data_IF_501632799502
#
_entry.id   IF_501632799502
#
_cell.length_a   1.000
_cell.length_b   1.000
_cell.length_c   1.000
_cell.angle_alpha   90.00
_cell.angle_beta   90.00
_cell.angle_gamma   90.00
#
_symmetry.space_group_name_H-M   'P 1'
#
loop_
_entity.id
_entity.type
_entity.pdbx_description
1 polymer ?
#
# COMPACT_ATOMS: atom_id res chain seq x y z
N UNK A 1 3.76 9.95 -18.31
CA UNK A 1 2.30 9.58 -18.46
C UNK A 1 1.75 8.46 -16.98
N UNK A 2 0.73 8.80 -16.42
CA UNK A 2 0.10 8.05 -15.20
C UNK A 2 -0.27 6.44 -16.27
N UNK A 3 0.11 5.64 -15.67
CA UNK A 3 0.15 3.76 -15.81
C UNK A 3 -1.14 3.42 -14.82
N UNK A 4 -1.57 2.34 -15.95
CA UNK A 4 -2.48 1.28 -14.51
C UNK A 4 -1.72 0.76 -14.07
N UNK A 5 -1.93 0.42 -12.44
CA UNK A 5 -1.46 -0.06 -11.80
C UNK A 5 -2.07 -1.61 -11.24
N UNK A 6 -1.76 -2.57 -10.45
CA UNK A 6 -2.98 -3.90 -9.60
C UNK A 6 -4.08 -4.14 -10.72
N UNK A 7 -3.41 -4.78 -12.07
CA UNK A 7 -3.62 -5.47 -13.03
C UNK A 7 -4.68 -5.34 -14.00
N UNK A 8 -5.25 -3.67 -13.55
CA UNK A 8 -5.89 -3.00 -14.73
C UNK A 8 -5.55 -2.72 -15.96
N UNK A 9 -6.21 -3.37 -16.91
CA UNK A 9 -6.21 -3.10 -18.88
C UNK A 9 -7.07 -1.96 -19.11
N UNK A 10 -6.82 -0.58 -19.59
CA UNK A 10 -7.87 0.52 -19.80
C UNK A 10 -7.23 1.52 -20.22
N UNK A 11 -6.94 0.53 -21.55
CA UNK A 11 -5.69 1.57 -22.53
C UNK A 11 -6.50 2.62 -23.52
N UNK A 12 -7.90 2.71 -23.01
CA UNK A 12 -9.09 4.40 -23.91
C UNK A 12 -8.86 5.07 -22.76
N UNK A 13 -8.03 4.78 -21.59
CA UNK A 13 -8.45 6.20 -20.56
C UNK A 13 -7.34 6.32 -19.89
N UNK A 14 -6.26 5.95 -20.97
CA UNK A 14 -4.61 6.45 -20.28
C UNK A 14 -4.96 7.55 -21.15
N UNK A 15 -4.50 9.08 -20.42
CA UNK A 15 -3.88 10.33 -21.15
C UNK A 15 -5.60 11.19 -20.90
N UNK A 16 -6.57 10.34 -20.45
CA UNK A 16 -8.49 10.97 -20.12
C UNK A 16 -8.45 11.55 -19.06
N UNK A 17 -8.97 12.68 -18.63
CA UNK A 17 -9.49 12.93 -17.55
C UNK A 17 -10.67 12.00 -16.98
N UNK A 18 -10.30 11.19 -16.48
CA UNK A 18 -11.61 10.15 -15.81
C UNK A 18 -12.52 10.64 -15.10
N UNK A 19 -12.27 12.32 -14.80
CA UNK A 19 -13.39 13.13 -13.93
C UNK A 19 -14.59 13.32 -14.83
N UNK A 20 -13.64 13.83 -16.04
CA UNK A 20 -14.69 14.18 -17.04
C UNK A 20 -15.30 13.09 -17.63
N UNK A 21 -14.61 12.55 -17.94
CA UNK A 21 -15.66 10.71 -18.67
C UNK A 21 -16.79 10.08 -17.27
N UNK A 22 -16.52 10.12 -16.09
CA UNK A 22 -17.70 9.80 -15.24
C UNK A 22 -18.73 10.72 -15.20
N UNK A 23 -18.25 11.91 -15.20
CA UNK A 23 -19.44 13.05 -14.98
C UNK A 23 -20.07 13.28 -16.45
N UNK A 24 -19.61 12.78 -17.44
CA UNK A 24 -20.43 12.76 -19.02
C UNK A 24 -21.50 11.50 -18.65
N UNK A 25 -21.08 10.71 -18.20
CA UNK A 25 -21.69 8.97 -17.78
C UNK A 25 -22.50 9.43 -16.71
N UNK A 26 -22.60 10.31 -15.72
CA UNK A 26 -23.36 10.80 -14.17
C UNK A 26 -25.00 11.70 -15.28
N UNK A 27 -24.66 12.46 -16.32
CA UNK A 27 -25.35 13.24 -16.58
C UNK A 27 -26.11 12.62 -18.04
N UNK A 28 -25.57 11.13 -18.40
CA UNK A 28 -26.47 10.84 -20.00
C UNK A 28 -26.98 10.07 -18.94
N UNK A 29 -27.10 9.13 -17.74
CA UNK A 29 -28.01 8.36 -16.68
C UNK A 29 -28.94 9.25 -16.05
N UNK A 30 -29.02 11.25 -16.30
CA UNK A 30 -29.62 11.79 -15.68
C UNK A 30 -29.89 11.81 -14.08
N UNK A 31 -28.60 11.64 -13.29
CA UNK A 31 -28.36 11.37 -12.21
C UNK A 31 -27.89 13.19 -11.51
N UNK A 32 -28.69 13.47 -10.76
CA UNK A 32 -28.61 14.48 -9.99
C UNK A 32 -26.93 14.57 -9.23
N UNK A 33 -26.09 14.23 -9.80
CA UNK A 33 -24.75 13.77 -8.97
C UNK A 33 -23.37 14.68 -9.47
N UNK A 34 -22.61 15.87 -8.77
CA UNK A 34 -21.36 16.19 -9.27
C UNK A 34 -20.06 15.64 -8.84
N UNK A 35 -18.90 15.43 -9.46
CA UNK A 35 -17.82 14.66 -9.05
C UNK A 35 -17.40 16.34 -8.63
N UNK A 36 -16.94 16.41 -7.34
CA UNK A 36 -16.28 17.40 -6.56
C UNK A 36 -14.91 17.31 -6.33
N UNK A 37 -14.69 16.20 -6.45
CA UNK A 37 -12.97 15.32 -5.96
C UNK A 37 -12.89 14.48 -6.53
N UNK A 38 -11.59 13.80 -6.73
CA UNK A 38 -10.77 13.07 -7.31
C UNK A 38 -9.47 12.65 -6.39
N UNK A 39 -9.67 11.49 -5.54
CA UNK A 39 -8.76 11.55 -4.45
C UNK A 39 -7.79 9.78 -4.43
N UNK A 40 -6.34 9.92 -4.17
CA UNK A 40 -5.92 8.56 -4.04
C UNK A 40 -6.40 7.97 -2.56
N UNK A 41 -6.18 6.79 -2.74
CA UNK A 41 -6.82 5.71 -1.46
C UNK A 41 -6.35 6.15 -0.15
N UNK A 42 -4.24 6.70 -0.04
CA UNK A 42 -3.54 7.10 0.98
C UNK A 42 -3.81 7.86 1.17
N UNK A 43 -4.76 9.68 0.75
CA UNK A 43 -5.23 10.46 0.91
C UNK A 43 -6.43 10.62 2.23
N UNK A 44 -7.35 9.73 0.96
CA UNK A 44 -8.29 9.12 1.91
C UNK A 44 -8.51 8.55 2.98
N UNK A 45 -7.58 7.53 3.73
CA UNK A 45 -6.93 7.40 4.76
C UNK A 45 -6.38 8.25 5.81
N UNK A 46 -5.83 9.23 5.07
CA UNK A 46 -4.67 10.11 6.10
C UNK A 46 -6.01 11.08 6.67
N UNK A 47 -7.39 11.66 5.51
CA UNK A 47 -7.91 12.40 5.62
C UNK A 47 -8.78 11.75 6.65
N UNK A 48 -9.39 10.75 6.80
CA UNK A 48 -10.39 9.97 7.69
C UNK A 48 -9.70 9.79 8.99
N UNK A 49 -8.46 9.93 9.10
CA UNK A 49 -7.53 9.50 10.64
C UNK A 49 -7.48 11.07 10.73
N UNK A 50 -7.12 11.90 10.22
CA UNK A 50 -7.21 13.31 10.26
C UNK A 50 -8.62 13.67 11.10
N UNK A 51 -9.77 13.60 10.64
CA UNK A 51 -11.09 13.87 11.19
C UNK A 51 -10.93 13.80 12.88
N UNK A 52 -10.50 12.89 12.99
CA UNK A 52 -10.72 11.60 14.49
C UNK A 52 -9.30 12.43 15.35
N UNK A 53 -8.30 12.57 14.55
CA UNK A 53 -6.93 12.87 15.34
C UNK A 53 -6.28 13.85 14.66
N UNK A 54 -6.17 15.39 15.15
CA UNK A 54 -5.38 16.05 14.66
C UNK A 54 -4.26 16.09 14.16
N UNK A 55 -3.33 15.14 15.12
CA UNK A 55 -2.33 15.37 14.68
C UNK A 55 -1.53 13.93 13.86
N UNK A 56 -2.84 13.77 12.91
CA UNK A 56 -2.42 12.63 12.02
C UNK A 56 -1.96 13.53 10.61
N UNK A 57 -0.70 13.30 10.48
CA UNK A 57 -0.03 13.95 8.81
C UNK A 57 0.86 12.78 8.08
N UNK A 58 0.21 11.39 7.95
CA UNK A 58 0.83 10.76 6.93
C UNK A 58 -0.31 9.24 6.95
N UNK A 59 -0.27 9.30 5.89
CA UNK A 59 -1.90 8.36 5.39
C UNK A 59 -0.15 7.18 4.66
N UNK A 60 -1.38 5.95 4.97
CA UNK A 60 -0.74 4.69 4.62
C UNK A 60 -1.53 3.38 4.43
N UNK A 61 -1.30 2.85 3.05
CA UNK A 61 -2.22 1.31 2.43
C UNK A 61 -0.96 0.74 2.21
N UNK A 62 -1.52 -0.68 3.52
CA UNK A 62 -0.70 -1.94 3.44
C UNK A 62 -1.55 -2.85 3.03
N UNK A 63 -2.24 -3.72 1.68
CA UNK A 63 -3.22 -4.12 1.41
C UNK A 63 -2.68 -5.12 0.30
N UNK A 64 -3.88 -4.97 -0.89
CA UNK A 64 -3.39 -5.65 -1.97
C UNK A 64 -1.52 -5.06 -2.56
N UNK A 65 -2.06 -3.40 -2.69
CA UNK A 65 -0.54 -3.12 -3.11
C UNK A 65 0.00 -2.03 -1.74
N UNK A 66 1.16 -0.91 -1.95
CA UNK A 66 1.64 -0.10 -0.69
C UNK A 66 1.67 0.98 -1.40
N UNK A 67 1.38 2.13 -0.81
CA UNK A 67 1.31 3.27 -1.00
C UNK A 67 1.41 4.43 0.12
N UNK A 68 1.94 5.38 0.26
CA UNK A 68 1.90 6.69 1.43
C UNK A 68 1.37 7.83 0.90
N UNK A 69 1.16 8.98 1.46
CA UNK A 69 0.86 10.15 1.79
C UNK A 69 1.20 11.14 2.80
N UNK A 70 1.35 11.91 2.60
CA UNK A 70 2.01 12.90 3.61
C UNK A 70 2.04 14.56 3.50
N UNK A 71 1.77 15.54 4.43
CA UNK A 71 1.37 16.68 4.80
C UNK A 71 2.98 17.28 4.09
N UNK A 72 2.99 18.17 2.95
CA UNK A 72 4.34 18.91 2.33
C UNK A 72 4.04 20.05 2.39
N UNK A 73 5.21 21.10 2.66
CA UNK A 73 5.68 22.42 3.16
C UNK A 73 4.83 23.21 1.73
N UNK A 74 4.10 23.90 1.34
CA UNK A 74 3.98 24.43 -0.03
C UNK A 74 4.82 24.96 -0.85
N UNK A 75 6.05 25.46 0.22
CA UNK A 75 6.96 26.14 0.12
C UNK A 75 8.46 25.34 -0.80
N UNK A 76 8.36 24.15 -0.43
CA UNK A 76 9.13 22.90 -0.70
C UNK A 76 8.66 22.21 -2.02
N UNK A 77 7.34 22.44 -2.36
CA UNK A 77 7.15 22.11 -4.12
C UNK A 77 7.45 22.49 -4.91
N UNK A 78 8.26 22.01 -5.37
CA UNK A 78 8.96 23.29 -6.62
C UNK A 78 8.03 22.62 -8.16
N UNK A 79 7.09 21.92 -8.21
CA UNK A 79 6.58 21.03 -9.34
C UNK A 79 5.31 21.96 -9.42
N UNK A 80 4.69 22.76 -8.82
CA UNK A 80 3.53 23.71 -8.68
C UNK A 80 3.48 24.77 -10.20
N UNK A 81 3.26 24.56 -11.11
CA UNK A 81 3.03 25.32 -12.65
C UNK A 81 2.99 26.55 -12.05
N UNK A 82 1.88 26.71 -11.50
CA UNK A 82 0.45 28.08 -11.22
C UNK A 82 0.74 28.21 -9.61
N UNK A 83 1.18 29.07 -8.89
CA UNK A 83 0.81 29.12 -7.44
C UNK A 83 -0.15 29.97 -7.06
N UNK A 84 -0.82 30.65 -8.07
CA UNK A 84 -2.27 31.04 -8.22
C UNK A 84 -3.24 30.69 -7.88
N UNK A 85 -3.60 29.30 -8.18
CA UNK A 85 -4.12 28.13 -7.82
C UNK A 85 -4.80 28.02 -6.79
N UNK A 86 -3.44 28.04 -5.87
CA UNK A 86 -3.84 28.07 -3.98
C UNK A 86 -4.10 28.67 -3.68
N UNK A 87 -5.30 28.25 -2.62
CA UNK A 87 -5.75 29.54 -1.65
C UNK A 87 -4.56 30.18 -1.02
N UNK A 88 -4.91 31.46 -0.60
CA UNK A 88 -4.07 32.81 0.07
C UNK A 88 -3.23 31.82 0.82
N UNK A 89 -4.57 31.27 2.02
CA UNK A 89 -4.08 30.68 2.97
C UNK A 89 -3.38 29.38 3.45
N UNK A 90 -3.43 28.76 2.04
CA UNK A 90 -2.80 27.25 1.80
C UNK A 90 -1.29 27.37 2.61
N UNK A 91 -0.56 27.05 3.60
CA UNK A 91 0.21 26.80 3.70
C UNK A 91 1.14 25.16 3.70
N UNK A 92 0.26 24.17 3.18
CA UNK A 92 0.66 22.98 3.20
C UNK A 92 0.13 22.32 2.26
N UNK A 93 0.66 21.17 1.63
CA UNK A 93 -0.50 20.13 0.35
C UNK A 93 -0.07 18.76 1.00
N UNK A 94 -0.65 17.71 0.53
CA UNK A 94 -0.86 16.76 0.96
C UNK A 94 -0.05 15.91 -0.59
N UNK A 95 1.13 15.41 -0.43
CA UNK A 95 1.34 14.80 -1.44
C UNK A 95 1.85 13.43 -1.27
N UNK A 96 0.85 12.64 -2.57
CA UNK A 96 0.58 11.34 -2.91
C UNK A 96 2.13 11.08 -3.58
N UNK A 97 3.17 10.19 -3.18
CA UNK A 97 4.14 9.52 -2.79
C UNK A 97 4.07 8.31 -4.06
N UNK A 98 3.50 7.86 -4.59
CA UNK A 98 3.38 6.62 -4.87
C UNK A 98 4.85 5.81 -4.75
N UNK A 99 5.02 5.80 -3.67
CA UNK A 99 6.10 4.94 -3.17
C UNK A 99 6.91 3.54 -3.51
N UNK A 100 5.20 2.76 -4.40
CA UNK A 100 5.60 1.79 -5.19
C UNK A 100 6.62 1.11 -5.92
N UNK A 101 6.60 2.31 -6.87
CA UNK A 101 7.96 3.13 -7.45
C UNK A 101 9.40 3.21 -7.20
N UNK A 102 9.52 3.49 -5.53
CA UNK A 102 10.79 2.92 -5.11
C UNK A 102 11.53 1.93 -5.73
N UNK A 103 12.81 1.81 -5.92
CA UNK A 103 14.25 0.69 -6.63
C UNK A 103 14.24 0.90 -7.84
N UNK A 104 12.88 1.21 -8.78
CA UNK A 104 13.09 1.23 -9.92
C UNK A 104 14.11 2.16 -10.34
N UNK A 105 15.33 1.70 -11.21
CA UNK A 105 16.47 2.18 -11.71
C UNK A 105 17.51 1.98 -10.92
N UNK A 106 17.23 0.86 -9.86
CA UNK A 106 18.38 -0.01 -9.26
C UNK A 106 18.66 0.42 -7.96
N UNK A 107 18.28 1.62 -7.38
CA UNK A 107 18.64 2.12 -6.16
C UNK A 107 18.41 1.07 -4.73
N UNK A 108 17.57 -0.26 -4.72
CA UNK A 108 17.61 -0.74 -3.63
C UNK A 108 17.75 -2.41 -4.11
N UNK A 109 18.76 -2.36 -5.30
CA UNK A 109 19.26 -3.78 -5.50
C UNK A 109 19.81 -4.41 -4.50
N UNK A 110 20.80 -3.68 -3.52
CA UNK A 110 21.50 -4.23 -2.53
C UNK A 110 20.62 -4.85 -1.88
N UNK A 111 19.13 -4.90 -1.83
CA UNK A 111 18.30 -5.74 -0.83
C UNK A 111 17.04 -6.73 -1.69
N UNK A 112 17.49 -6.24 -3.14
CA UNK A 112 16.87 -7.13 -4.08
C UNK A 112 17.19 -8.50 -3.95
N UNK A 113 16.76 -9.80 -3.94
CA UNK A 113 17.33 -11.04 -4.26
C UNK A 113 16.70 -11.40 -5.16
N UNK A 114 17.09 -12.89 -5.38
CA UNK A 114 17.02 -13.57 -7.04
C UNK A 114 15.92 -14.06 -6.80
N UNK A 115 14.72 -14.28 -5.61
CA UNK A 115 13.32 -14.92 -5.50
C UNK A 115 12.54 -13.15 -5.94
N UNK A 116 13.04 -12.28 -5.40
CA UNK A 116 12.58 -10.69 -5.86
C UNK A 116 12.50 -10.16 -7.25
N UNK A 117 13.74 -10.44 -7.95
CA UNK A 117 14.19 -10.14 -9.03
C UNK A 117 12.90 -11.44 -10.05
N UNK A 118 12.70 -13.11 -9.86
CA UNK A 118 11.78 -13.82 -10.70
C UNK A 118 10.46 -13.17 -10.35
N UNK A 119 9.68 -12.69 -9.23
CA UNK A 119 8.62 -12.44 -9.22
C UNK A 119 8.73 -10.78 -10.04
N UNK A 120 9.68 -9.86 -9.78
CA UNK A 120 9.71 -9.44 -10.99
C UNK A 120 9.10 -9.33 -12.04
N UNK A 121 10.40 -10.24 -12.57
CA UNK A 121 10.19 -10.94 -14.13
C UNK A 121 8.67 -11.08 -14.92
N UNK A 122 7.89 -12.00 -14.05
CA UNK A 122 6.55 -12.67 -14.24
C UNK A 122 5.79 -12.27 -13.90
N UNK A 123 5.71 -10.58 -13.41
CA UNK A 123 4.70 -9.89 -13.27
C UNK A 123 4.22 -9.11 -14.52
N UNK A 124 3.07 -8.65 -14.00
CA UNK A 124 2.32 -7.75 -15.45
C UNK A 124 3.04 -6.75 -15.84
N UNK A 125 4.09 -6.24 -14.37
CA UNK A 125 4.76 -4.82 -14.76
C UNK A 125 6.18 -5.00 -14.82
N UNK A 126 6.98 -5.78 -15.14
CA UNK A 126 8.65 -5.90 -14.89
C UNK A 126 9.13 -4.78 -14.84
N UNK A 127 10.30 -4.71 -13.48
CA UNK A 127 10.88 -3.32 -13.60
C UNK A 127 9.43 -2.21 -12.71
N UNK A 128 8.96 -2.27 -12.76
CA UNK A 128 7.80 -1.03 -12.08
C UNK A 128 7.45 -1.59 -11.18
N UNK A 129 7.16 -0.99 -10.00
CA UNK A 129 6.48 -0.92 -8.53
C UNK A 129 7.32 -1.90 -7.86
N UNK A 130 8.39 -1.82 -7.51
CA UNK A 130 9.52 -2.44 -7.13
C UNK A 130 9.39 -2.76 -5.58
N UNK A 131 9.28 -1.78 -4.75
CA UNK A 131 9.05 -1.48 -3.24
C UNK A 131 8.01 -2.05 -3.33
N UNK A 132 6.35 -1.60 -4.10
CA UNK A 132 5.27 -2.73 -3.96
C UNK A 132 5.42 -4.26 -3.60
N UNK A 133 6.55 -4.88 -4.69
CA UNK A 133 6.84 -5.78 -4.72
C UNK A 133 7.41 -6.92 -3.84
N UNK A 134 8.34 -5.67 -3.09
CA UNK A 134 8.92 -6.37 -1.69
C UNK A 134 8.20 -6.10 -0.33
N UNK A 135 6.89 -6.07 -0.48
CA UNK A 135 5.89 -5.62 0.58
C UNK A 135 4.33 -6.14 0.38
N UNK A 136 3.88 -5.99 -0.33
CA UNK A 136 2.18 -5.66 -0.59
C UNK A 136 1.76 -6.98 -0.73
N UNK A 137 0.40 -7.63 -0.20
CA UNK A 137 -0.14 -8.58 -0.25
C UNK A 137 -0.23 -9.45 -1.36
N UNK A 138 -0.46 -8.69 -2.70
CA UNK A 138 -0.42 -9.08 -4.03
C UNK A 138 1.02 -10.23 -4.57
N UNK A 139 2.37 -9.97 -3.86
CA UNK A 139 3.19 -9.94 -3.82
C UNK A 139 4.27 -11.05 -2.89
N UNK A 140 3.70 -10.92 -1.43
CA UNK A 140 3.83 -11.96 -0.43
C UNK A 140 3.65 -13.27 -0.59
N UNK A 141 2.43 -13.68 -1.29
CA UNK A 141 2.60 -14.70 -1.25
C UNK A 141 3.04 -15.45 -2.24
N UNK A 142 3.58 -14.90 -3.29
CA UNK A 142 3.66 -15.66 -4.58
C UNK A 142 5.49 -15.81 -3.87
N UNK A 143 6.35 -14.57 -3.36
CA UNK A 143 7.18 -14.80 -2.74
C UNK A 143 8.02 -15.79 -1.93
N UNK A 144 6.86 -16.41 -1.23
CA UNK A 144 7.13 -16.92 -0.38
C UNK A 144 6.95 -18.64 -1.03
N UNK A 145 6.21 -18.78 -1.94
CA UNK A 145 6.02 -19.74 -2.87
C UNK A 145 7.10 -20.04 -3.77
N UNK A 146 7.84 -18.99 -3.83
CA UNK A 146 8.51 -19.39 -5.42
C UNK A 146 10.05 -19.59 -4.29
N UNK A 147 10.17 -19.39 -2.88
CA UNK A 147 11.57 -19.52 -1.88
C UNK A 147 11.36 -21.53 -1.43
N UNK A 148 9.60 -21.80 -1.22
CA UNK A 148 9.61 -22.78 -0.82
C UNK A 148 9.46 -24.05 -2.33
N UNK A 149 9.22 -23.62 -3.29
CA UNK A 149 9.70 -24.10 -4.93
C UNK A 149 10.96 -24.42 -4.78
N UNK A 150 11.89 -23.79 -4.70
CA UNK A 150 12.98 -24.01 -4.45
C UNK A 150 13.56 -25.08 -3.44
N UNK A 151 13.26 -24.95 -2.10
CA UNK A 151 13.01 -26.24 -1.34
C UNK A 151 13.01 -27.22 -1.32
N UNK A 152 11.68 -26.95 -2.37
CA UNK A 152 11.14 -28.72 -2.43
C UNK A 152 12.16 -29.26 -4.22
N UNK A 153 12.27 -27.95 -4.87
CA UNK A 153 13.86 -28.97 -6.00
C UNK A 153 14.87 -29.21 -5.54
N UNK A 154 15.07 -28.45 -4.22
CA UNK A 154 16.23 -29.56 -3.47
C UNK A 154 16.52 -30.69 -3.12
N UNK A 155 14.67 -30.85 -2.79
CA UNK A 155 14.37 -32.00 -1.59
C UNK A 155 14.79 -31.54 0.08
N UNK A 156 14.59 -30.52 0.32
CA UNK A 156 14.99 -29.66 1.43
C UNK A 156 13.52 -30.23 2.14
N UNK A 157 12.44 -29.72 1.76
CA UNK A 157 10.73 -30.00 2.34
C UNK A 157 9.80 -31.13 1.63
N UNK A 158 8.94 -31.41 1.95
CA UNK A 158 7.39 -31.76 1.23
C UNK A 158 7.86 -32.61 0.82
N UNK A 159 9.52 -34.28 1.21
CA UNK A 159 9.99 -35.28 0.25
C UNK A 159 8.94 -36.59 0.61
N UNK A 160 8.12 -36.49 1.80
CA UNK A 160 6.94 -37.60 1.84
C UNK A 160 5.63 -37.30 0.98
N UNK A 161 5.64 -36.07 0.43
CA UNK A 161 4.54 -35.87 -0.23
C UNK A 161 4.79 -36.22 -1.84
N UNK A 162 5.67 -36.48 -2.09
CA UNK A 162 6.49 -37.17 -3.61
C UNK A 162 5.88 -38.53 -3.46
N UNK A 163 5.67 -38.97 -2.43
CA UNK A 163 5.92 -40.70 -1.94
C UNK A 163 4.59 -40.60 -2.11
N UNK A 164 3.74 -39.93 -1.93
CA UNK A 164 2.15 -40.32 -2.14
C UNK A 164 1.13 -39.62 -3.27
N UNK A 165 1.55 -40.17 -4.61
CA UNK A 165 1.20 -39.51 -5.82
C UNK A 165 -0.22 -39.19 -5.80
N UNK A 166 -0.98 -39.49 -4.77
CA UNK A 166 -2.29 -39.70 -4.48
C UNK A 166 -3.41 -38.36 -4.58
N UNK A 167 -2.72 -37.27 -3.36
CA UNK A 167 -3.08 -36.52 -3.20
C UNK A 167 -2.95 -34.96 -3.43
N UNK A 168 -2.17 -34.82 -4.66
CA UNK A 168 -2.17 -33.61 -5.41
C UNK A 168 -3.11 -33.69 -6.22
N UNK A 169 -4.37 -33.02 -6.57
CA UNK A 169 -5.34 -32.50 -7.51
C UNK A 169 -4.26 -32.12 -9.25
N UNK A 170 -4.02 -33.28 -9.67
CA UNK A 170 -3.07 -32.67 -10.92
C UNK A 170 -1.97 -31.79 -11.16
N UNK A 171 -1.23 -31.08 -10.41
CA UNK A 171 -0.32 -30.20 -10.70
C UNK A 171 1.11 -30.92 -9.81
N UNK A 172 0.92 -31.60 -8.84
CA UNK A 172 1.80 -31.87 -7.47
C UNK A 172 2.14 -30.48 -7.03
N UNK A 173 2.79 -30.78 -5.52
CA UNK A 173 3.46 -29.85 -4.87
C UNK A 173 3.86 -28.88 -4.73
N UNK A 174 4.66 -28.28 -5.95
CA UNK A 174 4.97 -26.90 -6.70
C UNK A 174 3.55 -26.79 -6.79
N UNK A 175 2.92 -26.63 -7.75
CA UNK A 175 1.65 -26.04 -8.26
C UNK A 175 0.97 -25.60 -7.57
N UNK A 176 0.56 -26.22 -6.04
CA UNK A 176 -0.25 -25.94 -5.16
C UNK A 176 0.44 -24.94 -3.88
N UNK A 177 1.72 -24.94 -4.24
CA UNK A 177 2.22 -23.51 -3.28
C UNK A 177 1.87 -22.19 -3.91
N UNK A 178 1.53 -22.37 -5.59
CA UNK A 178 1.39 -20.87 -6.39
C UNK A 178 0.13 -20.19 -5.45
N UNK A 179 -0.80 -21.08 -5.14
CA UNK A 179 -1.98 -20.63 -4.61
C UNK A 179 -2.07 -19.90 -3.61
N UNK A 180 -0.26 -19.89 -3.00
CA UNK A 180 -0.13 -19.34 -1.26
C UNK A 180 -0.71 -17.60 -1.78
N UNK A 181 -1.55 -17.08 -0.34
CA UNK A 181 -1.87 -16.01 -0.79
C UNK A 181 -1.79 -15.44 0.90
N UNK A 182 -1.89 -13.89 0.92
CA UNK A 182 -1.24 -13.21 2.15
C UNK A 182 -2.01 -13.83 3.78
N UNK A 183 -3.29 -14.39 3.01
CA UNK A 183 -4.05 -14.99 3.97
C UNK A 183 -3.75 -16.05 4.88
N UNK A 184 -2.89 -16.83 3.65
CA UNK A 184 -2.64 -18.08 4.45
C UNK A 184 -1.46 -17.65 5.08
N UNK A 185 -0.43 -16.88 4.56
CA UNK A 185 0.59 -16.36 5.35
C UNK A 185 0.49 -16.21 6.66
N UNK A 186 -0.35 -15.07 6.76
CA UNK A 186 -1.10 -15.20 8.09
C UNK A 186 -1.29 -15.80 8.76
N UNK A 187 -2.04 -16.58 8.57
CA UNK A 187 -2.70 -18.28 9.10
C UNK A 187 -1.60 -18.69 9.78
N UNK A 188 -0.98 -18.85 8.62
CA UNK A 188 0.84 -19.94 9.06
C UNK A 188 0.98 -19.24 10.40
N UNK A 189 1.57 -18.00 10.63
CA UNK A 189 1.82 -17.18 11.16
C UNK A 189 1.63 -17.00 12.54
N UNK A 190 -0.36 -17.58 12.79
CA UNK A 190 -0.63 -17.25 14.11
C UNK A 190 -0.53 -18.87 14.94
N UNK A 191 0.65 -19.33 14.54
CA UNK A 191 1.38 -20.89 15.11
C UNK A 191 2.33 -19.95 15.94
N UNK A 192 1.35 -20.40 17.63
CA UNK A 192 2.24 -20.52 18.26
C UNK A 192 2.76 -22.09 19.20
N UNK A 193 3.91 -22.48 19.17
CA UNK A 193 4.74 -23.89 19.83
C UNK A 193 5.03 -24.94 18.36
N UNK A 194 4.85 -25.85 18.84
CA UNK A 194 5.13 -27.26 17.77
C UNK A 194 4.69 -27.55 17.30
N UNK A 195 3.23 -27.57 17.12
CA UNK A 195 2.21 -28.68 16.64
C UNK A 195 2.07 -28.11 15.31
N UNK A 196 2.07 -26.71 14.92
CA UNK A 196 2.15 -25.93 13.49
C UNK A 196 0.47 -26.29 13.25
N UNK A 197 -0.48 -26.25 14.29
CA UNK A 197 -1.56 -26.27 13.66
C UNK A 197 -1.91 -25.48 12.25
N UNK A 198 -2.07 -24.47 12.29
CA UNK A 198 -2.34 -23.39 11.40
C UNK A 198 -1.70 -24.02 9.80
N UNK A 199 -0.70 -23.95 9.86
CA UNK A 199 0.47 -24.45 9.03
C UNK A 199 0.13 -25.92 8.37
N UNK A 200 -0.26 -26.58 9.11
CA UNK A 200 -1.16 -28.10 8.90
C UNK A 200 -2.56 -27.70 8.09
N UNK A 201 -3.02 -26.95 8.55
CA UNK A 201 -4.47 -26.14 7.86
C UNK A 201 -4.01 -25.77 6.43
N UNK A 202 -3.45 -24.80 6.65
CA UNK A 202 -3.21 -24.14 5.28
C UNK A 202 -2.40 -25.18 4.33
N UNK A 203 -1.78 -26.11 4.62
CA UNK A 203 -0.83 -27.27 3.72
C UNK A 203 -2.13 -28.22 3.23
N UNK A 204 -3.13 -28.75 4.30
CA UNK A 204 -4.10 -29.29 3.87
C UNK A 204 -5.28 -28.53 2.73
N UNK A 205 -5.24 -26.85 2.98
CA UNK A 205 -6.34 -26.80 1.75
C UNK A 205 -5.47 -26.73 0.73
N UNK A 206 -4.03 -26.83 0.54
CA UNK A 206 -3.59 -26.68 -0.68
C UNK A 206 -3.39 -28.23 -1.11
N UNK A 207 -4.14 -29.32 -0.70
CA UNK A 207 -3.66 -30.48 -0.98
C UNK A 207 -2.45 -31.07 -0.42
N UNK A 208 -1.65 -30.97 0.46
CA UNK A 208 -0.74 -31.05 1.17
C UNK A 208 -0.53 -31.51 2.47
N UNK A 209 -1.06 -32.71 2.24
CA UNK A 209 -1.63 -33.19 3.70
C UNK A 209 -0.18 -33.98 4.39
N UNK A 210 0.68 -34.52 4.09
CA UNK A 210 1.99 -35.26 4.64
C UNK A 210 3.03 -34.82 4.98
N UNK A 211 2.27 -33.19 5.51
CA UNK A 211 3.74 -32.74 5.62
C UNK A 211 4.26 -33.10 7.11
N UNK A 212 6.12 -33.07 7.17
CA UNK A 212 6.39 -33.46 8.81
C UNK A 212 6.52 -32.18 9.53
N UNK A 213 6.46 -32.78 10.99
CA UNK A 213 6.89 -30.95 11.96
C UNK A 213 7.99 -30.18 11.35
N UNK A 214 9.00 -31.06 10.83
CA UNK A 214 10.08 -30.30 10.07
C UNK A 214 9.73 -29.35 8.99
N UNK A 215 9.08 -29.74 8.15
CA UNK A 215 8.58 -29.27 6.78
C UNK A 215 7.49 -28.05 7.28
N UNK A 216 6.73 -28.09 8.20
CA UNK A 216 5.97 -26.83 8.86
C UNK A 216 6.45 -25.85 9.57
N UNK A 217 7.73 -26.61 10.06
CA UNK A 217 8.89 -25.37 10.82
C UNK A 217 9.75 -24.28 9.83
N UNK A 218 10.18 -24.89 8.94
CA UNK A 218 10.82 -24.45 7.63
C UNK A 218 9.98 -23.31 6.90
N UNK A 219 8.18 -24.03 6.69
CA UNK A 219 7.40 -23.11 6.27
C UNK A 219 7.33 -21.76 6.86
N UNK A 220 6.82 -22.33 8.13
CA UNK A 220 6.79 -21.29 8.89
C UNK A 220 7.69 -20.27 9.15
N UNK A 221 8.57 -21.06 9.33
CA UNK A 221 10.10 -19.68 9.45
C UNK A 221 10.02 -18.73 8.22
N UNK A 222 9.69 -19.40 6.71
CA UNK A 222 9.90 -18.99 5.59
C UNK A 222 9.23 -17.52 5.53
N UNK A 223 7.85 -17.99 5.67
CA UNK A 223 6.66 -17.34 5.84
C UNK A 223 6.90 -15.43 6.83
N UNK A 224 7.55 -15.98 7.41
CA UNK A 224 8.14 -15.21 9.16
C UNK A 224 9.07 -13.88 8.63
N UNK A 225 10.09 -14.42 8.09
CA UNK A 225 11.58 -13.79 6.98
C UNK A 225 10.74 -12.98 5.93
N UNK A 226 9.81 -13.20 5.27
CA UNK A 226 9.33 -12.56 3.50
C UNK A 226 8.29 -11.36 4.83
N UNK A 227 7.23 -11.83 5.99
CA UNK A 227 6.73 -10.70 6.39
C UNK A 227 7.09 -9.55 7.23
N UNK A 228 8.32 -10.43 7.84
CA UNK A 228 9.09 -9.70 8.86
C UNK A 228 9.78 -8.41 7.92
N UNK A 229 10.87 -8.90 6.84
CA UNK A 229 11.20 -8.02 5.35
C UNK A 229 10.40 -6.91 5.22
N UNK A 230 8.91 -7.23 5.27
CA UNK A 230 8.43 -6.56 4.41
C UNK A 230 7.85 -5.24 5.66
N UNK A 231 7.49 -5.89 6.46
CA UNK A 231 7.41 -5.15 7.62
C UNK A 231 8.60 -4.01 8.13
N UNK A 232 9.81 -4.81 8.04
CA UNK A 232 10.70 -4.01 8.17
C UNK A 232 10.81 -2.52 7.25
N UNK A 233 11.05 -2.79 6.08
CA UNK A 233 11.17 -1.91 4.65
C UNK A 233 9.79 -0.90 4.81
N UNK A 234 8.50 -1.04 5.38
CA UNK A 234 7.78 -0.29 5.56
C UNK A 234 7.64 0.49 6.83
N UNK A 235 8.53 -0.20 7.90
CA UNK A 235 9.02 1.21 9.08
C UNK A 235 10.26 1.92 8.72
N UNK A 236 10.82 1.44 7.93
CA UNK A 236 12.08 2.77 6.94
C UNK A 236 11.58 3.28 6.22
N UNK A 237 10.64 3.33 5.60
CA UNK A 237 9.78 4.27 4.31
C UNK A 237 8.81 5.35 5.28
N UNK A 238 8.46 4.96 6.23
CA UNK A 238 7.66 5.51 7.52
C UNK A 238 8.50 6.42 8.15
N UNK A 239 9.54 5.86 8.59
CA UNK A 239 10.27 6.79 9.18
C UNK A 239 10.92 7.50 8.53
N UNK A 240 11.35 7.66 7.30
CA UNK A 240 12.33 8.90 6.21
C UNK A 240 10.85 9.94 6.30
N UNK A 241 9.05 9.55 6.03
CA UNK A 241 8.23 10.74 6.04
C UNK A 241 8.43 11.32 7.36
N UNK A 242 8.42 10.74 8.70
CA UNK A 242 8.47 11.37 9.99
C UNK A 242 9.69 12.51 10.31
N UNK A 243 10.69 11.98 9.71
CA UNK A 243 11.81 12.78 9.72
C UNK A 243 11.96 14.11 8.41
N UNK A 244 11.04 14.04 7.14
CA UNK A 244 10.72 14.87 6.10
C UNK A 244 9.79 16.15 7.00
N UNK A 245 8.43 15.33 7.68
CA UNK A 245 7.77 16.35 8.19
C UNK A 245 8.27 16.62 9.72
N UNK A 246 9.57 16.12 10.58
CA UNK A 246 10.09 16.67 11.39
C UNK A 246 10.91 17.55 11.20
N UNK A 247 11.69 17.29 9.78
CA UNK A 247 13.05 18.73 9.49
C UNK A 247 11.92 20.10 8.97
N UNK A 248 10.35 20.31 8.39
CA UNK A 248 9.41 21.21 8.10
C UNK A 248 9.05 21.90 9.84
N UNK A 249 10.13 23.17 9.67
CA UNK A 249 10.04 23.40 10.41
C UNK A 249 8.72 24.39 11.14
N UNK A 250 7.71 24.70 10.03
CA UNK A 250 6.73 25.34 10.08
C UNK A 250 5.60 24.73 11.28
N UNK A 251 6.27 22.96 11.74
CA UNK A 251 5.53 22.42 12.58
C UNK A 251 5.81 21.69 13.64
N UNK A 252 5.89 22.92 15.01
CA UNK A 252 6.44 21.91 15.65
C UNK A 252 5.29 21.25 16.59
N UNK A 253 5.64 19.77 16.25
CA UNK A 253 4.54 18.62 16.70
C UNK A 253 5.26 17.95 17.24
N UNK A 254 4.72 17.75 18.63
CA UNK A 254 5.67 17.12 19.90
C UNK A 254 4.80 15.55 19.68
N UNK A 255 3.85 15.51 18.67
CA UNK A 255 3.38 13.69 18.31
C UNK A 255 2.71 14.16 16.80
N UNK A 256 3.02 12.77 15.86
CA UNK A 256 2.81 12.41 14.34
C UNK A 256 2.07 11.22 14.66
N UNK A 257 0.86 11.35 14.25
CA UNK A 257 0.04 10.14 14.14
C UNK A 257 0.20 10.04 12.52
N UNK A 258 -0.15 8.56 12.24
CA UNK A 258 0.13 7.68 10.83
C UNK A 258 -1.11 6.86 10.89
N UNK A 259 -1.97 7.19 10.00
CA UNK A 259 -3.25 6.39 9.78
C UNK A 259 -3.41 5.12 8.72
N UNK A 260 -2.95 4.65 9.29
CA UNK A 260 -3.16 2.95 8.31
C UNK A 260 -4.23 2.37 7.92
N UNK A 261 -4.51 1.64 6.66
CA UNK A 261 -5.04 1.07 6.47
C UNK A 261 -4.55 -0.08 5.40
N UNK A 262 -5.47 -1.13 4.91
CA UNK A 262 -5.27 -2.53 4.31
C UNK A 262 -5.38 -3.80 4.91
N UNK A 263 -5.81 -4.48 4.22
CA UNK A 263 -5.81 -6.18 4.68
C UNK A 263 -4.70 -6.68 5.03
N UNK A 264 -3.07 -6.16 4.33
CA UNK A 264 -1.85 -7.01 5.21
C UNK A 264 -1.74 -6.43 6.46
N UNK A 265 -1.77 -5.43 6.56
CA UNK A 265 -1.56 -4.45 7.77
C UNK A 265 -2.72 -5.05 9.18
N UNK A 266 -4.25 -5.17 8.86
CA UNK A 266 -5.34 -5.40 10.04
C UNK A 266 -5.07 -6.58 10.27
N UNK A 267 -4.72 -7.83 9.18
CA UNK A 267 -4.97 -9.05 9.67
C UNK A 267 -3.78 -10.10 9.79
N UNK A 268 -2.43 -9.35 9.02
CA UNK A 268 -1.48 -10.33 9.77
C UNK A 268 -0.51 -9.82 11.11
N UNK A 269 -0.65 -10.72 11.61
CA UNK A 269 -0.29 -11.03 13.14
C UNK A 269 0.51 -10.35 14.19
N UNK A 270 1.16 -10.53 13.37
CA UNK A 270 3.00 -9.81 13.63
C UNK A 270 3.17 -8.56 12.83
N UNK A 271 2.87 -7.89 11.77
CA UNK A 271 3.10 -6.50 10.70
C UNK A 271 3.29 -5.68 11.58
N UNK A 272 1.90 -5.36 12.63
CA UNK A 272 2.44 -4.01 13.15
C UNK A 272 3.33 -3.87 14.09
N UNK A 273 3.60 -5.32 15.29
CA UNK A 273 4.34 -5.48 16.03
C UNK A 273 5.55 -4.84 15.81
N UNK A 274 6.18 -5.43 14.38
CA UNK A 274 7.50 -5.53 13.57
C UNK A 274 7.99 -3.97 13.22
N UNK A 275 6.47 -3.37 12.34
CA UNK A 275 6.69 -1.82 12.44
C UNK A 275 7.15 -0.89 13.38
N UNK A 276 6.67 -1.29 14.96
CA UNK A 276 6.61 -0.51 15.84
C UNK A 276 7.96 -0.80 16.21
N UNK A 277 8.33 -1.83 16.47
CA UNK A 277 9.64 -2.45 17.05
C UNK A 277 10.82 -1.31 15.96
N UNK A 278 10.47 -1.73 14.79
CA UNK A 278 11.54 -0.76 13.65
C UNK A 278 11.96 0.67 13.77
N UNK A 279 10.52 1.06 14.03
CA UNK A 279 10.33 2.88 13.87
C UNK A 279 10.85 3.04 15.34
N UNK A 280 10.91 2.45 16.24
CA UNK A 280 11.59 2.62 17.63
C UNK A 280 12.69 2.92 17.24
N UNK A 281 13.42 2.77 16.51
CA UNK A 281 14.98 2.64 15.91
C UNK A 281 15.35 3.27 15.21
N UNK A 282 14.44 3.56 14.29
CA UNK A 282 14.35 4.38 12.91
C UNK A 282 13.74 6.12 13.10
N UNK A 283 13.33 5.94 13.53
CA UNK A 283 12.21 7.36 13.93
C UNK A 283 13.14 8.57 14.91
N UNK A 284 13.15 9.59 14.52
CA UNK A 284 13.97 10.68 15.01
C UNK A 284 13.75 10.56 16.98
N UNK A 285 14.86 10.57 17.03
CA UNK A 285 14.44 10.26 18.32
C UNK A 285 13.27 11.26 19.50
N UNK A 286 13.44 12.57 19.07
CA UNK A 286 12.58 13.71 19.70
C UNK A 286 10.95 13.61 19.31
N UNK A 287 11.09 12.66 18.24
CA UNK A 287 9.40 12.69 18.07
C UNK A 287 8.57 11.16 18.31
N UNK A 288 7.70 11.77 19.01
CA UNK A 288 6.54 10.77 18.97
C UNK A 288 5.63 10.59 18.10
N UNK A 289 5.52 9.22 18.08
CA UNK A 289 4.36 8.89 17.06
C UNK A 289 3.36 7.74 17.62
N UNK A 290 2.45 8.20 16.86
CA UNK A 290 1.03 6.90 17.08
C UNK A 290 0.98 6.18 15.44
N UNK A 291 0.57 4.56 15.17
CA UNK A 291 0.09 4.28 14.19
C UNK A 291 -0.98 3.92 14.61
N UNK A 292 -2.24 4.07 14.28
CA UNK A 292 -3.05 4.38 13.85
C UNK A 292 -4.12 3.30 12.73
N UNK A 293 -4.86 2.66 13.24
CA UNK A 293 -6.10 2.02 12.25
C UNK A 293 -6.94 3.07 11.61
N UNK A 294 -7.40 3.56 10.37
CA UNK A 294 -7.97 4.23 10.18
C UNK A 294 -9.24 3.48 9.32
N UNK A 295 -10.50 3.34 9.95
CA UNK A 295 -11.53 2.46 9.54
C UNK A 295 -12.29 3.74 8.49
N UNK A 296 -12.38 2.78 7.08
CA UNK A 296 -13.14 3.36 5.74
C UNK A 296 -12.66 4.58 5.51
N UNK A 297 -11.38 4.66 5.29
CA UNK A 297 -10.38 5.25 5.06
C UNK A 297 -10.48 6.35 3.31
N UNK A 298 -10.98 5.54 2.49
CA UNK A 298 -11.07 5.63 1.36
C UNK A 298 -12.90 6.30 1.24
N UNK A 299 -13.75 6.05 1.79
CA UNK A 299 -15.58 6.26 1.91
C UNK A 299 -15.20 7.56 2.33
N UNK A 300 -15.41 7.68 4.10
CA UNK A 300 -14.57 8.95 4.97
C UNK A 300 -14.07 9.71 3.87
N UNK A 301 -12.61 9.57 4.06
CA UNK A 301 -11.80 10.60 3.41
C UNK A 301 -11.96 11.24 2.31
N UNK A 302 -13.02 10.65 1.36
CA UNK A 302 -13.15 11.10 0.20
C UNK A 302 -14.74 11.81 0.41
N UNK A 303 -15.80 11.58 1.61
CA UNK A 303 -16.22 12.96 1.44
C UNK A 303 -15.97 13.87 1.91
N UNK A 304 -14.48 13.68 2.99
CA UNK A 304 -14.08 14.66 3.61
C UNK A 304 -13.61 15.85 2.58
N UNK A 305 -12.93 15.05 1.59
CA UNK A 305 -12.22 16.05 0.98
C UNK A 305 -13.38 16.30 -0.31
N UNK A 306 -14.13 15.90 -0.54
CA UNK A 306 -15.65 16.62 -1.60
C UNK A 306 -16.10 17.63 -0.68
N UNK A 307 -16.13 17.67 0.37
CA UNK A 307 -17.20 18.78 0.91
C UNK A 307 -15.71 19.98 1.04
N UNK A 308 -14.48 20.01 1.55
CA UNK A 308 -13.70 20.58 1.65
C UNK A 308 -12.94 21.59 -0.11
N UNK A 309 -13.26 20.73 -0.89
CA UNK A 309 -13.45 20.91 -2.20
C UNK A 309 -14.38 21.99 -2.61
N UNK A 310 -15.36 21.91 -2.23
CA UNK A 310 -16.88 22.09 -2.31
C UNK A 310 -16.97 23.77 -1.91
N UNK A 311 -16.25 23.76 -0.52
CA UNK A 311 -16.26 25.12 -0.05
C UNK A 311 -14.96 26.13 -0.55
N UNK A 312 -14.05 25.05 -0.85
CA UNK A 312 -12.93 26.12 -1.79
C UNK A 312 -13.44 26.86 -2.71
N UNK A 313 -14.39 25.44 -3.68
CA UNK A 313 -14.75 26.66 -4.98
C UNK A 313 -16.06 27.45 -4.32
N UNK A 314 -17.00 27.64 -3.46
CA UNK A 314 -17.84 28.51 -2.81
C UNK A 314 -17.16 29.67 -2.46
N UNK A 315 -16.20 29.58 -1.79
CA UNK A 315 -15.45 30.28 -1.48
C UNK A 315 -14.25 31.92 -2.83
N UNK A 316 -13.98 30.90 -3.83
CA UNK A 316 -13.52 30.99 -5.44
C UNK A 316 -14.53 31.95 -5.92
N UNK A 317 -16.00 31.70 -5.63
CA UNK A 317 -17.17 31.83 -6.71
C UNK A 317 -17.66 33.47 -5.54
N UNK A 318 -17.09 33.78 -4.49
CA UNK A 318 -17.79 34.76 -3.57
C UNK A 318 -16.85 35.99 -3.74
N UNK A 319 -15.43 35.55 -4.34
CA UNK A 319 -13.65 36.59 -4.95
C UNK A 319 -13.14 36.15 -3.60
N UNK A 320 -13.46 35.58 -2.65
CA UNK A 320 -12.62 35.34 -1.57
C UNK A 320 -11.55 35.03 -1.75
N UNK A 321 -10.99 34.24 -3.21
CA UNK A 321 -10.10 33.99 -3.39
C UNK A 321 -9.95 34.26 -5.14
N UNK A 322 -8.58 34.91 -5.27
CA UNK A 322 -8.48 35.11 -6.87
C UNK A 322 -8.84 34.08 -7.88
N UNK A 323 -9.42 34.19 -8.99
CA UNK A 323 -9.78 33.23 -10.10
C UNK A 323 -8.36 33.17 -11.02
N UNK A 324 -8.29 32.28 -10.69
CA UNK A 324 -6.51 31.22 -12.00
C UNK A 324 -7.32 31.12 -13.64
N UNK A 325 -6.46 31.50 -14.01
CA UNK A 325 -6.69 30.73 -15.40
C UNK A 325 -6.89 29.48 -15.98
N UNK A 326 -6.53 28.53 -15.02
CA UNK A 326 -6.73 27.21 -15.12
C UNK A 326 -8.46 27.24 -14.96
N UNK A 327 -9.51 27.53 -13.78
CA UNK A 327 -10.22 27.58 -13.77
C UNK A 327 -11.53 27.61 -14.86
N UNK A 328 -10.89 28.74 -15.49
CA UNK A 328 -11.75 29.23 -16.48
C UNK A 328 -11.71 28.47 -17.63
N UNK A 329 -10.97 27.21 -18.07
CA UNK A 329 -11.04 26.78 -18.91
C UNK A 329 -11.73 24.81 -18.60
N UNK A 330 -12.06 24.88 -17.55
CA UNK A 330 -13.02 24.16 -16.91
C UNK A 330 -14.21 24.45 -16.24
N UNK A 331 -14.54 25.39 -16.13
CA UNK A 331 -15.87 25.86 -16.34
C UNK A 331 -16.64 26.52 -17.51
N UNK A 332 -15.93 26.00 -18.64
CA UNK A 332 -16.83 26.01 -19.71
C UNK A 332 -17.20 24.51 -20.30
N UNK A 333 -18.42 24.15 -19.97
CA UNK A 333 -19.23 23.26 -20.56
C UNK A 333 -20.43 24.10 -20.76
N UNK A 334 -21.26 23.65 -22.23
CA UNK A 334 -22.40 24.31 -22.23
C UNK A 334 -23.65 23.60 -21.31
#
# INVERSE_FOLDING_TARGET
>A
FLTPSKGWVLSDLIGQDVVQVLQRIIYQKQLKVKITALINDTVGTLMACAYHENTCRVGVILGTGTNACYFEDINKIHTISDRAVLPTEATEMIINTEWGALGEGGCLDMLITNFDREIDRISNNPGIHIFEKLISGMYMGRLAAEVLASLINQGIILKTQRDHKQSYRYYGPFHALYMLQTSHISEIELDTGHTFANTRNVLKKLGLDYATNTDCAIISYTCRLISRRAAMLTAAAIAVLMKRLHENKQVAMKKICIGIDGSLYRFHPRFNMVIQRHLKILAPVLLNYELRISADGSGIGAAICAITANDARQALRKGEIQKSSFYQQHNKIP
#
